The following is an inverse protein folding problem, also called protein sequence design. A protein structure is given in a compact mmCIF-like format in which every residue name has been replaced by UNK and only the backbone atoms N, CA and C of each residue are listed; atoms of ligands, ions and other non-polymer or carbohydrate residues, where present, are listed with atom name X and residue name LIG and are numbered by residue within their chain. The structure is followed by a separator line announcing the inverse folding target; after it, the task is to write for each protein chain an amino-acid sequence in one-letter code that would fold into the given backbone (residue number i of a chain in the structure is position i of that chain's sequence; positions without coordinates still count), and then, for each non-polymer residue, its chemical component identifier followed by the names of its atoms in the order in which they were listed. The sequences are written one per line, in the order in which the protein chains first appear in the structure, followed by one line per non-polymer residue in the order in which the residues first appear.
data_IF_549654485168
#
_entry.id   IF_549654485168
#
_cell.length_a   1.000
_cell.length_b   1.000
_cell.length_c   1.000
_cell.angle_alpha   90.00
_cell.angle_beta   90.00
_cell.angle_gamma   90.00
#
_symmetry.space_group_name_H-M   'P 1'
#
loop_
_entity.id
_entity.type
_entity.pdbx_description
1 polymer ?
#
# COMPACT_ATOMS: atom_id res chain seq x y z
N UNK A 1 15.96 15.24 -8.75
CA UNK A 1 17.14 15.62 -7.79
C UNK A 1 18.10 16.87 -8.66
N UNK A 2 18.34 17.57 -8.18
CA UNK A 2 19.62 18.43 -8.49
C UNK A 2 21.03 18.86 -8.21
N UNK A 3 22.21 18.79 -9.03
CA UNK A 3 23.06 19.42 -8.12
C UNK A 3 23.19 20.71 -7.45
N UNK A 4 23.89 20.62 -6.43
CA UNK A 4 23.71 21.59 -5.43
C UNK A 4 22.21 21.58 -4.29
N UNK A 5 21.72 20.19 -4.46
CA UNK A 5 20.48 20.36 -3.45
C UNK A 5 20.68 19.55 -2.20
N UNK A 6 20.31 20.46 -1.77
CA UNK A 6 20.92 19.44 -0.04
C UNK A 6 19.28 18.79 0.41
N UNK A 7 19.74 17.16 0.58
CA UNK A 7 19.06 16.25 0.87
C UNK A 7 19.49 15.44 2.32
N UNK A 8 18.32 14.79 2.93
CA UNK A 8 18.61 13.60 4.08
C UNK A 8 19.63 12.73 3.21
N UNK A 9 20.50 11.58 3.56
CA UNK A 9 20.70 10.23 3.36
C UNK A 9 21.21 9.68 4.52
N UNK A 10 20.71 8.26 4.85
CA UNK A 10 21.56 7.63 5.89
C UNK A 10 21.53 8.06 7.45
N UNK A 11 23.31 9.14 7.16
CA UNK A 11 24.02 9.07 8.44
C UNK A 11 23.83 10.47 8.73
N UNK A 12 23.00 11.20 7.80
CA UNK A 12 22.81 12.73 8.37
C UNK A 12 22.64 13.87 6.67
N UNK A 13 22.51 14.62 6.69
CA UNK A 13 22.28 16.29 5.55
C UNK A 13 23.79 15.55 4.34
N UNK A 14 23.43 15.79 3.29
CA UNK A 14 24.44 15.83 2.37
C UNK A 14 23.95 16.78 1.03
N UNK A 15 25.17 17.01 0.21
CA UNK A 15 24.83 18.38 -0.62
C UNK A 15 24.83 17.02 -1.72
N UNK A 16 24.20 17.22 -3.06
CA UNK A 16 23.96 16.56 -3.84
C UNK A 16 24.73 17.41 -5.30
N UNK A 17 26.31 16.78 -5.54
CA UNK A 17 27.66 17.02 -5.91
C UNK A 17 27.55 16.47 -7.72
N UNK A 18 26.59 15.26 -7.61
CA UNK A 18 26.35 14.61 -9.17
C UNK A 18 25.54 13.97 -9.44
N UNK A 19 24.37 13.93 -10.72
CA UNK A 19 23.37 13.08 -10.61
C UNK A 19 23.81 12.48 -11.82
N UNK A 20 23.82 10.74 -11.97
CA UNK A 20 23.71 9.90 -12.85
C UNK A 20 23.35 10.59 -14.29
N UNK A 21 23.49 9.78 -15.30
CA UNK A 21 23.17 10.28 -16.89
C UNK A 21 21.35 10.38 -16.49
N UNK A 22 21.17 9.16 -16.14
CA UNK A 22 19.68 8.63 -15.86
C UNK A 22 18.67 9.43 -14.85
N UNK A 23 19.37 9.62 -13.70
CA UNK A 23 18.67 9.99 -12.28
C UNK A 23 19.00 9.08 -11.60
N UNK A 24 19.47 7.85 -11.46
CA UNK A 24 19.04 6.50 -11.21
C UNK A 24 20.21 6.06 -9.73
N UNK A 25 21.32 7.17 -9.93
CA UNK A 25 22.28 7.19 -8.66
C UNK A 25 22.59 8.93 -8.55
N UNK A 26 22.62 9.27 -7.42
CA UNK A 26 23.08 10.58 -6.95
C UNK A 26 24.52 10.71 -6.14
N UNK A 27 25.60 11.33 -6.19
CA UNK A 27 27.07 11.47 -5.26
C UNK A 27 26.53 13.15 -4.97
N UNK A 28 26.56 12.34 -2.93
CA UNK A 28 26.28 13.43 -2.38
C UNK A 28 27.16 13.75 -1.50
N UNK A 29 27.66 14.61 -1.04
CA UNK A 29 28.96 15.07 -0.19
C UNK A 29 27.90 15.20 1.02
N UNK A 30 28.55 14.61 2.07
CA UNK A 30 27.86 14.58 3.43
C UNK A 30 28.31 15.78 4.43
N UNK A 31 27.74 16.80 4.85
CA UNK A 31 28.07 17.90 5.66
C UNK A 31 29.04 17.43 6.61
N UNK A 32 28.44 16.51 7.53
CA UNK A 32 29.94 16.14 8.63
C UNK A 32 30.60 15.54 8.34
N UNK A 33 31.07 14.54 7.32
CA UNK A 33 32.42 13.88 7.31
C UNK A 33 32.77 14.61 6.38
N UNK A 34 32.20 15.35 5.30
CA UNK A 34 33.12 15.89 4.23
C UNK A 34 33.29 14.69 3.39
N UNK A 35 32.91 13.58 3.14
CA UNK A 35 32.70 12.74 2.54
C UNK A 35 31.60 12.39 0.99
N UNK A 36 32.08 11.85 0.43
CA UNK A 36 31.59 11.90 -1.53
C UNK A 36 30.34 10.29 -1.09
N UNK A 37 29.62 10.11 -1.61
CA UNK A 37 29.04 8.82 -1.45
C UNK A 37 28.14 8.65 -2.26
N UNK A 38 27.37 8.01 -3.07
CA UNK A 38 26.88 7.17 -4.15
C UNK A 38 25.56 6.86 -3.65
N UNK A 39 24.13 7.09 -3.84
CA UNK A 39 23.42 6.82 -2.83
C UNK A 39 22.01 6.72 -4.24
N UNK A 40 21.35 6.00 -4.40
CA UNK A 40 19.97 5.60 -5.29
C UNK A 40 19.29 6.66 -4.57
N UNK A 41 18.40 7.03 -5.53
CA UNK A 41 17.21 8.37 -4.80
C UNK A 41 16.34 7.41 -3.75
N UNK A 42 16.18 6.52 -3.92
CA UNK A 42 15.39 5.45 -2.78
C UNK A 42 15.98 5.27 -1.44
N UNK A 43 17.13 5.34 -1.63
CA UNK A 43 18.16 5.17 -0.16
C UNK A 43 18.37 6.80 0.25
N UNK A 44 17.72 7.60 -0.20
CA UNK A 44 18.58 8.87 0.24
C UNK A 44 17.21 9.22 1.62
N UNK A 45 17.49 8.53 2.60
CA UNK A 45 17.23 8.62 4.34
C UNK A 45 15.41 8.18 4.30
N UNK A 46 15.76 7.60 5.79
CA UNK A 46 14.72 6.79 6.32
C UNK A 46 13.48 8.57 6.27
N UNK A 47 12.49 8.70 6.13
CA UNK A 47 11.01 8.73 6.40
C UNK A 47 11.78 9.07 7.94
N UNK A 48 10.98 10.52 8.20
CA UNK A 48 11.45 10.83 9.50
C UNK A 48 10.55 10.12 10.31
N UNK A 49 11.83 9.41 11.36
CA UNK A 49 11.07 8.99 12.37
C UNK A 49 9.22 9.07 13.35
N UNK A 50 9.06 9.84 13.16
CA UNK A 50 7.59 10.69 13.46
C UNK A 50 6.81 10.05 12.49
N UNK A 51 6.32 9.16 12.61
CA UNK A 51 4.73 8.40 12.17
C UNK A 51 3.73 9.52 12.67
N UNK A 52 3.94 10.44 13.00
CA UNK A 52 2.47 11.44 13.94
C UNK A 52 2.44 12.55 12.66
N UNK A 53 1.34 11.75 11.45
CA UNK A 53 0.73 11.54 10.43
C UNK A 53 -0.68 12.70 11.16
N UNK A 54 -0.49 13.96 10.53
CA UNK A 54 -1.30 14.88 10.84
C UNK A 54 -2.59 14.87 9.91
N UNK A 55 -3.53 14.25 10.96
CA UNK A 55 -4.85 14.61 9.77
C UNK A 55 -5.30 15.85 9.02
N UNK A 56 -4.90 16.72 9.39
CA UNK A 56 -5.24 17.53 8.31
C UNK A 56 -4.62 17.88 7.03
N UNK A 57 -2.92 17.12 6.99
CA UNK A 57 -2.90 17.24 5.82
C UNK A 57 -3.31 15.66 4.75
N UNK A 58 -4.45 14.92 5.21
CA UNK A 58 -4.96 14.16 4.32
C UNK A 58 -6.07 15.24 3.61
N UNK A 59 -6.66 14.45 2.64
CA UNK A 59 -7.96 14.80 1.98
C UNK A 59 -9.07 14.73 3.21
N UNK A 60 -9.63 15.71 3.41
CA UNK A 60 -10.94 15.61 3.77
C UNK A 60 -11.61 14.02 4.30
N UNK A 61 -11.78 13.13 3.11
CA UNK A 61 -12.70 12.47 3.36
C UNK A 61 -11.76 10.98 4.50
N UNK A 62 -10.60 11.01 4.32
CA UNK A 62 -9.63 10.42 5.03
C UNK A 62 -8.67 10.80 5.95
N UNK A 63 -8.95 11.61 6.29
CA UNK A 63 -8.54 12.51 8.12
C UNK A 63 -8.31 11.23 9.07
N UNK A 64 -9.84 10.15 9.06
CA UNK A 64 -9.84 9.20 10.47
C UNK A 64 -8.74 7.82 10.00
N UNK A 65 -7.61 7.61 10.81
CA UNK A 65 -7.11 6.53 10.70
C UNK A 65 -6.47 6.19 12.13
N UNK A 66 -5.98 4.88 12.01
CA UNK A 66 -4.93 4.86 13.31
C UNK A 66 -3.80 4.36 12.41
N UNK A 67 -2.71 4.91 13.25
CA UNK A 67 -0.96 5.23 12.59
C UNK A 67 -0.29 4.10 14.26
N UNK A 68 0.76 3.21 13.64
CA UNK A 68 1.73 3.07 14.54
C UNK A 68 3.27 2.75 13.92
N UNK A 69 4.25 3.81 14.55
CA UNK A 69 5.43 3.59 13.82
C UNK A 69 6.01 1.93 14.21
N UNK A 70 7.13 1.33 13.37
CA UNK A 70 7.74 -0.06 13.60
C UNK A 70 9.01 0.86 14.83
N UNK A 71 8.99 -0.44 16.15
CA UNK A 71 9.94 0.04 16.81
C UNK A 71 11.12 -0.10 16.54
N UNK A 72 11.76 -0.14 15.26
CA UNK A 72 13.12 -0.47 14.35
C UNK A 72 13.12 0.83 13.80
N UNK A 73 12.81 0.59 12.42
CA UNK A 73 12.69 1.78 11.48
C UNK A 73 11.52 1.78 10.44
N UNK A 74 11.43 2.83 9.78
CA UNK A 74 10.03 2.90 9.39
C UNK A 74 10.42 2.89 8.02
N UNK A 75 11.14 1.72 7.31
CA UNK A 75 11.68 1.61 5.86
C UNK A 75 10.29 1.19 4.92
N UNK A 76 8.98 0.46 5.58
CA UNK A 76 8.15 0.48 5.04
C UNK A 76 6.87 1.04 5.51
N UNK A 77 5.74 0.84 4.65
CA UNK A 77 4.44 1.31 5.11
C UNK A 77 3.45 0.56 4.43
N UNK A 78 2.74 -0.08 5.46
CA UNK A 78 1.53 -1.37 4.86
C UNK A 78 0.17 -0.08 5.60
N UNK A 79 -0.59 0.29 4.18
CA UNK A 79 -1.71 0.79 4.40
C UNK A 79 -2.80 0.07 4.12
N UNK A 80 -3.47 0.02 5.21
CA UNK A 80 -4.99 -1.28 5.38
C UNK A 80 -6.45 -0.27 4.70
N UNK A 81 -6.86 -1.22 4.09
CA UNK A 81 -8.20 -0.72 3.86
C UNK A 81 -9.03 -1.49 4.15
N UNK A 82 -10.23 -1.26 5.49
CA UNK A 82 -11.09 -2.38 5.69
C UNK A 82 -12.12 -2.91 4.81
N UNK A 83 -13.09 -4.14 5.19
CA UNK A 83 -14.21 -4.03 4.84
C UNK A 83 -15.36 -3.07 4.68
N UNK A 84 -16.52 -3.78 3.50
CA UNK A 84 -17.99 -2.69 3.97
C UNK A 84 -18.20 -3.62 5.74
N UNK A 85 -18.72 -2.22 6.39
CA UNK A 85 -19.67 -2.39 7.61
C UNK A 85 -18.60 -2.35 8.47
N UNK A 86 -16.96 -2.66 7.88
CA UNK A 86 -16.22 -2.06 9.03
C UNK A 86 -15.30 -1.17 9.61
N UNK A 87 -14.68 -0.87 10.35
CA UNK A 87 -14.04 0.56 10.62
C UNK A 87 -12.07 -0.05 10.44
N UNK A 88 -11.60 1.04 10.42
CA UNK A 88 -10.15 1.20 10.79
C UNK A 88 -9.40 0.36 11.81
N UNK A 89 -9.99 0.13 12.66
CA UNK A 89 -9.79 -0.70 14.24
C UNK A 89 -9.54 -1.72 13.81
N UNK A 90 -10.14 -2.43 13.15
CA UNK A 90 -10.07 -4.09 13.24
C UNK A 90 -8.98 -4.26 12.14
N UNK A 91 -9.12 -3.74 11.00
CA UNK A 91 -8.01 -3.83 10.05
C UNK A 91 -6.17 -3.34 10.82
N UNK A 92 -6.43 -2.75 11.63
CA UNK A 92 -5.10 -2.16 12.46
C UNK A 92 -4.53 -3.31 13.17
N UNK A 93 -5.60 -3.69 14.12
CA UNK A 93 -5.71 -4.88 14.92
C UNK A 93 -5.29 -6.11 14.35
N UNK A 94 -5.34 -6.27 13.06
CA UNK A 94 -4.60 -7.41 12.32
C UNK A 94 -3.47 -6.83 11.60
N UNK A 95 -3.33 -5.53 11.46
CA UNK A 95 -1.44 -5.51 11.52
C UNK A 95 -0.87 -5.44 12.14
N UNK A 96 -1.08 -5.04 13.63
CA UNK A 96 -0.05 -5.17 14.67
C UNK A 96 -0.08 -6.47 14.89
N UNK A 97 -0.96 -7.54 14.81
CA UNK A 97 -0.72 -8.83 14.97
C UNK A 97 0.49 -9.93 13.69
N UNK A 98 0.39 -9.03 12.94
CA UNK A 98 1.61 -9.69 11.81
C UNK A 98 2.95 -9.26 12.01
N UNK A 99 3.50 -8.27 13.31
CA UNK A 99 4.40 -8.17 13.41
C UNK A 99 6.08 -7.78 12.23
N UNK A 100 5.10 -7.07 11.28
CA UNK A 100 6.23 -6.78 10.03
C UNK A 100 7.59 -6.01 10.49
N UNK A 101 8.49 -6.49 10.22
CA UNK A 101 9.69 -5.76 10.20
C UNK A 101 9.76 -4.87 9.87
N UNK A 102 10.53 -3.66 10.45
CA UNK A 102 10.87 -2.65 9.57
C UNK A 102 9.70 -1.99 9.45
N UNK A 103 8.73 -1.73 9.54
CA UNK A 103 7.39 -2.12 9.12
C UNK A 103 6.27 -0.68 9.56
N UNK A 104 5.83 0.70 9.29
CA UNK A 104 4.42 1.59 9.99
C UNK A 104 3.30 0.51 9.43
N UNK A 105 2.68 1.29 10.07
CA UNK A 105 1.00 0.70 10.18
C UNK A 105 0.27 1.83 9.82
N UNK A 106 -0.70 1.97 8.81
CA UNK A 106 -1.36 3.34 8.82
C UNK A 106 -2.89 2.03 8.36
N UNK A 107 -4.23 2.45 9.28
CA UNK A 107 -5.40 1.95 8.45
C UNK A 107 -5.97 3.40 9.01
N UNK A 108 -6.80 3.37 7.38
CA UNK A 108 -7.90 4.26 6.98
C UNK A 108 -9.21 3.54 7.35
N UNK A 109 -10.04 4.77 7.62
CA UNK A 109 -11.84 5.05 7.85
C UNK A 109 -12.09 4.90 6.33
N UNK A 110 -13.04 4.63 5.93
CA UNK A 110 -13.81 4.90 4.64
C UNK A 110 -14.81 6.10 5.06
N UNK A 111 -15.30 6.74 3.61
CA UNK A 111 -15.81 8.01 4.17
C UNK A 111 -17.01 8.00 4.75
N UNK A 112 -17.85 6.86 4.18
CA UNK A 112 -19.61 7.10 4.08
C UNK A 112 -19.56 6.37 5.44
N UNK A 113 -20.25 6.89 6.43
CA UNK A 113 -21.01 6.08 7.28
C UNK A 113 -22.33 4.97 6.75
N UNK A 114 -22.26 3.79 7.60
CA UNK A 114 -23.46 3.02 6.73
C UNK A 114 -24.69 3.51 8.04
N UNK A 115 -26.19 3.31 7.58
CA UNK A 115 -27.18 3.55 8.67
C UNK A 115 -26.85 2.52 9.87
N UNK A 116 -27.62 2.97 10.85
CA UNK A 116 -27.55 2.31 11.72
C UNK A 116 -26.31 1.98 12.82
N UNK A 117 -25.13 2.64 12.65
CA UNK A 117 -24.04 2.35 13.06
C UNK A 117 -23.33 1.21 12.49
N UNK A 118 -23.91 0.45 11.52
CA UNK A 118 -23.27 -0.75 10.38
C UNK A 118 -22.02 -0.73 9.85
N UNK A 119 -21.27 0.44 10.92
CA UNK A 119 -19.91 0.71 10.10
C UNK A 119 -19.69 1.79 8.80
N UNK A 120 -18.57 1.37 8.10
CA UNK A 120 -18.63 2.48 7.21
C UNK A 120 -18.45 1.80 5.59
N UNK A 121 -18.47 2.78 4.72
CA UNK A 121 -18.32 2.17 3.38
C UNK A 121 -17.00 2.99 2.24
N UNK A 122 -16.61 2.34 1.57
CA UNK A 122 -15.49 2.77 0.51
C UNK A 122 -16.13 3.82 -0.56
N UNK A 123 -17.47 3.22 -0.78
CA UNK A 123 -18.27 3.48 -2.16
C UNK A 123 -19.29 3.05 -2.17
N UNK A 124 -20.57 3.42 -3.19
CA UNK A 124 -22.00 2.75 -2.96
C UNK A 124 -21.85 1.39 -3.11
N UNK A 125 -22.38 0.83 -1.72
CA UNK A 125 -22.04 -0.59 -1.97
C UNK A 125 -23.56 -1.49 -1.85
N UNK A 126 -24.39 -0.51 -1.90
CA UNK A 126 -25.91 -1.08 -1.51
C UNK A 126 -26.88 -0.69 -2.59
N UNK A 127 -28.14 -1.86 -2.70
CA UNK A 127 -29.06 -1.81 -3.64
C UNK A 127 -29.92 -0.36 -2.81
N UNK A 128 -31.01 -0.65 -3.51
CA UNK A 128 -32.21 0.66 -2.83
C UNK A 128 -33.18 -0.38 -2.15
N UNK A 129 -32.81 -1.90 -2.39
CA UNK A 129 -33.79 -2.73 -1.54
C UNK A 129 -32.50 -2.78 0.08
N UNK A 130 -31.33 -2.66 0.11
CA UNK A 130 -30.14 -2.90 0.81
C UNK A 130 -29.29 -4.04 1.10
N UNK A 131 -29.40 -4.69 -0.01
CA UNK A 131 -28.75 -5.76 -0.35
C UNK A 131 -27.21 -5.21 -0.96
N UNK A 132 -26.05 -6.07 -0.41
CA UNK A 132 -25.19 -5.57 -1.16
C UNK A 132 -25.07 -6.01 -2.37
N UNK A 133 -24.39 -5.06 -3.39
CA UNK A 133 -23.90 -5.38 -4.72
C UNK A 133 -22.91 -6.16 -5.10
N UNK A 134 -23.41 -7.11 -5.56
CA UNK A 134 -22.18 -8.30 -5.97
C UNK A 134 -21.22 -7.11 -7.02
N UNK A 135 -19.69 -7.97 -7.37
CA UNK A 135 -19.18 -7.53 -7.53
C UNK A 135 -18.93 -7.00 -9.58
N UNK A 136 -19.19 -8.42 -9.81
CA UNK A 136 -19.21 -8.42 -11.31
C UNK A 136 -20.51 -7.95 -11.71
N UNK A 137 -21.41 -7.11 -11.32
CA UNK A 137 -22.67 -6.54 -11.52
C UNK A 137 -22.90 -4.66 -11.64
N UNK A 138 -22.77 -4.51 -13.19
CA UNK A 138 -22.66 -3.02 -12.87
C UNK A 138 -23.52 -2.25 -12.29
N UNK A 139 -23.03 -1.14 -11.44
CA UNK A 139 -23.73 -0.10 -11.15
C UNK A 139 -23.48 1.15 -10.88
N UNK A 140 -24.26 2.38 -11.40
CA UNK A 140 -23.77 3.27 -12.18
C UNK A 140 -23.56 4.77 -10.44
N UNK A 141 -23.86 4.26 -9.39
CA UNK A 141 -23.52 4.85 -8.18
C UNK A 141 -22.62 4.59 -7.69
N UNK A 142 -22.17 3.30 -7.52
CA UNK A 142 -20.95 2.45 -7.28
C UNK A 142 -19.56 3.09 -8.51
N UNK A 143 -20.26 3.17 -9.19
CA UNK A 143 -18.86 3.33 -10.39
C UNK A 143 -18.37 4.74 -10.42
N UNK A 144 -19.46 6.05 -10.32
CA UNK A 144 -19.18 6.96 -9.80
C UNK A 144 -18.36 7.34 -8.80
N UNK A 145 -19.10 6.93 -7.68
CA UNK A 145 -18.79 7.22 -6.35
C UNK A 145 -16.88 6.16 -5.93
N UNK A 146 -16.93 5.35 -6.65
CA UNK A 146 -15.38 4.99 -6.65
C UNK A 146 -14.50 5.89 -7.38
N UNK A 147 -15.29 6.22 -8.60
CA UNK A 147 -14.36 7.23 -9.46
C UNK A 147 -14.18 8.45 -8.73
N UNK A 148 -14.81 9.53 -8.08
CA UNK A 148 -15.06 10.06 -7.43
C UNK A 148 -13.91 9.91 -6.12
N UNK A 149 -13.66 9.31 -5.29
CA UNK A 149 -12.53 8.26 -4.12
C UNK A 149 -11.12 8.03 -4.69
N UNK A 150 -11.08 7.76 -5.98
CA UNK A 150 -9.62 7.53 -6.33
C UNK A 150 -8.75 8.44 -6.68
N UNK A 151 -9.05 10.10 -6.82
CA UNK A 151 -8.37 10.97 -6.64
C UNK A 151 -7.92 11.12 -5.04
N UNK A 152 -8.79 11.23 -4.54
CA UNK A 152 -8.14 11.06 -2.64
C UNK A 152 -7.68 10.07 -2.58
N UNK A 153 -7.38 8.98 -2.82
CA UNK A 153 -6.57 8.04 -2.33
C UNK A 153 -4.99 8.24 -2.76
N UNK A 154 -5.08 8.81 -4.16
CA UNK A 154 -4.07 9.02 -4.92
C UNK A 154 -3.55 10.30 -4.20
N UNK A 155 -4.16 11.39 -3.54
CA UNK A 155 -3.51 12.04 -2.51
C UNK A 155 -3.21 11.97 -1.79
N UNK A 156 -3.46 11.48 -0.96
CA UNK A 156 -3.11 10.43 0.55
C UNK A 156 -2.00 9.63 0.06
N UNK A 157 -2.03 8.65 -1.06
CA UNK A 157 -0.57 8.09 -1.25
C UNK A 157 0.36 9.31 -1.67
N UNK A 158 0.24 10.55 -1.97
CA UNK A 158 1.28 11.40 -2.43
C UNK A 158 1.08 12.35 -1.29
N UNK A 159 0.50 12.59 0.09
CA UNK A 159 1.40 13.32 0.87
C UNK A 159 2.01 12.39 1.72
N UNK A 160 1.65 11.04 1.85
CA UNK A 160 2.40 9.91 2.72
C UNK A 160 4.10 10.07 2.01
N UNK A 161 4.28 10.25 0.29
CA UNK A 161 5.46 10.29 -0.19
C UNK A 161 6.07 11.41 -0.03
N UNK A 162 5.34 12.51 -0.35
CA UNK A 162 6.26 14.42 -0.51
C UNK A 162 6.00 14.92 0.65
N UNK A 163 5.15 14.67 1.93
CA UNK A 163 5.26 15.34 3.25
C UNK A 163 5.90 14.36 4.51
N UNK A 164 5.79 13.04 4.15
CA UNK A 164 6.27 12.16 5.20
C UNK A 164 7.31 11.22 4.70
N UNK A 165 7.88 10.87 2.84
CA UNK A 165 8.61 10.76 3.03
C UNK A 165 8.98 8.97 2.33
N UNK A 166 8.13 8.38 2.49
CA UNK A 166 7.20 7.03 2.22
C UNK A 166 7.65 7.27 0.26
N UNK A 167 8.81 6.22 -0.26
CA UNK A 167 8.87 5.88 -1.31
C UNK A 167 8.07 5.07 -2.08
N UNK A 168 6.97 5.51 -2.86
CA UNK A 168 6.10 4.53 -3.55
C UNK A 168 6.35 3.01 -3.30
N UNK A 169 7.41 2.86 -3.91
CA UNK A 169 7.96 1.44 -3.75
C UNK A 169 7.70 0.64 -2.59
N UNK A 170 8.02 1.30 -1.34
CA UNK A 170 7.71 0.76 -0.07
C UNK A 170 6.37 0.88 0.58
N UNK A 171 5.67 1.41 -0.10
CA UNK A 171 4.38 1.57 0.07
C UNK A 171 3.45 0.61 -0.14
N UNK A 172 2.70 -0.35 0.48
CA UNK A 172 1.74 -1.35 0.45
C UNK A 172 0.73 -0.79 0.67
N UNK A 173 -0.51 -1.67 -0.58
CA UNK A 173 -1.95 -1.46 0.39
C UNK A 173 -2.26 -2.88 0.70
N UNK A 174 -3.11 -3.07 1.85
CA UNK A 174 -3.40 -4.20 2.55
C UNK A 174 -5.20 -4.11 2.11
N UNK A 175 -5.98 -4.74 1.38
CA UNK A 175 -7.37 -4.40 1.28
C UNK A 175 -8.12 -5.57 1.96
N UNK A 176 -9.21 -5.86 2.42
CA UNK A 176 -10.32 -6.75 2.61
C UNK A 176 -11.73 -7.03 2.22
N UNK A 177 -11.87 -7.24 1.36
CA UNK A 177 -13.67 -7.61 1.01
C UNK A 177 -13.57 -5.98 -0.06
N UNK A 178 -14.49 -5.03 0.64
CA UNK A 178 -14.73 -3.88 -0.30
C UNK A 178 -13.12 -3.45 -0.40
N UNK A 179 -12.35 -2.72 0.80
CA UNK A 179 -11.17 -2.30 0.93
C UNK A 179 -10.30 -3.01 -0.25
N UNK A 180 -10.44 -4.30 -0.41
CA UNK A 180 -9.51 -5.10 -1.91
C UNK A 180 -9.82 -4.42 -2.81
N UNK A 181 -11.22 -4.10 -3.58
CA UNK A 181 -11.53 -3.20 -4.38
C UNK A 181 -10.84 -2.29 -5.08
N UNK A 182 -10.90 -1.18 -3.55
CA UNK A 182 -10.14 0.36 -3.82
C UNK A 182 -8.81 0.24 -3.52
N UNK A 183 -8.33 -1.16 -3.02
CA UNK A 183 -6.60 -1.53 -3.21
C UNK A 183 -6.30 -1.76 -4.64
N UNK A 184 -6.94 -2.68 -5.09
CA UNK A 184 -6.54 -2.85 -6.69
C UNK A 184 -6.98 -1.83 -7.49
N UNK A 185 -7.97 -0.68 -7.60
CA UNK A 185 -8.77 0.32 -8.14
C UNK A 185 -7.75 1.08 -7.96
N UNK A 186 -7.22 1.63 -6.86
CA UNK A 186 -5.79 2.31 -6.71
C UNK A 186 -4.88 1.94 -7.52
N UNK A 187 -3.93 0.92 -7.55
CA UNK A 187 -2.97 0.27 -7.83
C UNK A 187 -2.95 0.23 -9.46
N UNK A 188 -4.08 -0.01 -9.82
CA UNK A 188 -3.83 -0.51 -11.38
C UNK A 188 -4.32 1.41 -12.49
N UNK A 189 -4.79 2.20 -11.75
CA UNK A 189 -5.04 3.79 -12.03
C UNK A 189 -3.84 4.49 -11.43
N UNK A 190 -2.92 4.20 -10.39
CA UNK A 190 -2.08 5.10 -10.00
C UNK A 190 -1.00 5.16 -10.99
N UNK A 191 -0.20 6.41 -10.91
CA UNK A 191 0.89 6.76 -11.79
C UNK A 191 2.43 5.22 -11.43
N UNK A 192 2.23 6.01 -10.13
CA UNK A 192 3.52 4.72 -9.38
C UNK A 192 3.14 3.79 -9.18
N UNK A 193 4.86 3.32 -9.27
CA UNK A 193 5.13 1.52 -8.83
C UNK A 193 5.20 1.85 -7.15
N UNK A 194 4.05 0.72 -6.47
CA UNK A 194 3.76 0.71 -5.49
C UNK A 194 4.53 -0.55 -4.62
N UNK A 195 5.22 -0.51 -3.60
CA UNK A 195 5.81 -1.69 -2.94
C UNK A 195 4.78 -3.20 -2.93
N UNK A 196 3.42 -2.88 -3.30
CA UNK A 196 2.77 -3.93 -3.31
C UNK A 196 1.39 -4.07 -2.80
N UNK A 197 0.45 -5.24 -3.27
CA UNK A 197 -0.91 -5.17 -3.02
C UNK A 197 -1.36 -6.32 -3.22
N UNK A 198 -2.15 -6.39 -1.40
CA UNK A 198 -2.48 -8.13 -0.99
C UNK A 198 -4.12 -7.57 -0.93
N UNK A 199 -4.83 -8.49 -1.59
CA UNK A 199 -5.89 -8.47 -2.07
C UNK A 199 -6.60 -9.20 -1.44
N UNK A 200 -7.65 -9.42 -0.30
CA UNK A 200 -8.47 -10.74 0.05
C UNK A 200 -9.90 -10.71 0.02
N UNK A 201 -10.35 -11.42 -1.06
CA UNK A 201 -11.83 -11.25 -1.16
C UNK A 201 -12.40 -10.75 -2.03
N UNK A 202 -11.06 -9.83 -3.02
CA UNK A 202 -11.42 -8.90 -3.63
C UNK A 202 -11.48 -9.23 -5.64
N UNK A 203 -12.40 -8.36 -6.16
CA UNK A 203 -12.28 -8.10 -7.49
C UNK A 203 -11.84 -6.60 -8.18
N UNK A 204 -11.51 -6.24 -9.00
CA UNK A 204 -11.71 -5.49 -10.08
C UNK A 204 -12.99 -4.46 -10.34
N UNK A 205 -13.34 -3.37 -10.19
CA UNK A 205 -14.57 -3.30 -10.60
C UNK A 205 -14.62 -2.12 -11.72
N UNK A 206 -13.62 -1.89 -12.34
CA UNK A 206 -13.93 -1.91 -13.94
C UNK A 206 -12.49 -2.37 -14.73
N UNK A 207 -12.19 -1.93 -15.90
CA UNK A 207 -10.93 -2.66 -16.65
C UNK A 207 -9.85 -1.73 -15.91
N UNK A 208 -8.82 -2.65 -15.98
CA UNK A 208 -7.74 -1.38 -15.71
C UNK A 208 -7.25 -0.52 -16.51
N UNK A 209 -6.77 0.59 -16.74
CA UNK A 209 -6.20 1.83 -17.22
C UNK A 209 -4.60 0.93 -17.66
N UNK A 210 -4.34 0.96 -18.83
CA UNK A 210 -2.76 0.15 -19.02
C UNK A 210 -2.11 1.33 -18.85
N UNK A 211 -1.27 1.36 -17.80
CA UNK A 211 0.23 2.77 -17.42
C UNK A 211 1.30 1.78 -17.91
N UNK A 212 1.58 2.72 -17.86
CA UNK A 212 3.06 2.28 -18.62
C UNK A 212 4.37 2.36 -17.10
N UNK A 213 4.34 1.96 -15.92
CA UNK A 213 4.84 1.76 -15.25
C UNK A 213 5.53 0.47 -14.44
N UNK A 214 6.58 0.59 -13.78
CA UNK A 214 7.31 -0.63 -13.57
C UNK A 214 5.92 -1.49 -12.64
N UNK A 215 6.49 -3.02 -12.82
CA UNK A 215 5.28 -4.07 -12.16
C UNK A 215 5.38 -3.75 -10.51
N UNK A 216 4.23 -3.91 -9.99
CA UNK A 216 3.77 -3.74 -8.68
C UNK A 216 3.15 -5.39 -8.41
N UNK A 217 4.25 -5.81 -7.63
CA UNK A 217 3.48 -7.34 -7.06
C UNK A 217 2.60 -7.11 -6.34
N UNK A 218 1.50 -8.30 -6.26
CA UNK A 218 0.25 -8.44 -6.32
C UNK A 218 0.06 -9.82 -5.86
N UNK A 219 -0.08 -9.72 -4.37
CA UNK A 219 -0.98 -11.34 -3.51
C UNK A 219 -2.76 -11.30 -3.69
N UNK A 220 -3.56 -11.65 -5.12
CA UNK A 220 -4.52 -12.07 -4.67
C UNK A 220 -4.93 -13.40 -3.94
N UNK A 221 -5.68 -13.23 -3.12
CA UNK A 221 -6.89 -14.26 -2.27
C UNK A 221 -7.95 -14.31 -2.74
N UNK A 222 -8.45 -15.32 -2.37
CA UNK A 222 -9.41 -15.78 -3.01
C UNK A 222 -10.67 -16.73 -2.49
N UNK A 223 -11.53 -16.91 -1.79
CA UNK A 223 -12.68 -18.41 -1.16
C UNK A 223 -13.02 -18.73 -2.87
N UNK A 224 -13.38 -19.92 -3.02
CA UNK A 224 -14.26 -20.35 -4.28
C UNK A 224 -15.52 -20.27 -3.91
N UNK A 225 -16.28 -19.85 -2.60
CA UNK A 225 -17.45 -20.27 -2.00
C UNK A 225 -17.63 -18.70 -1.93
N UNK A 226 -17.13 -17.70 -2.31
CA UNK A 226 -17.28 -16.39 -1.94
C UNK A 226 -18.71 -15.74 -2.59
N UNK A 227 -19.73 -15.52 -2.04
CA UNK A 227 -20.94 -15.33 -2.59
C UNK A 227 -21.15 -13.77 -3.53
N UNK A 228 -20.13 -12.89 -2.66
CA UNK A 228 -20.42 -11.09 -3.49
C UNK A 228 -18.93 -11.49 -4.69
N UNK A 229 -18.26 -11.81 -4.69
CA UNK A 229 -16.96 -12.17 -5.98
C UNK A 229 -17.56 -13.87 -6.27
N UNK A 230 -18.12 -13.64 -7.55
CA UNK A 230 -18.17 -15.72 -8.12
C UNK A 230 -16.53 -15.90 -8.77
N UNK A 231 -16.25 -17.25 -8.94
CA UNK A 231 -15.01 -17.82 -9.41
C UNK A 231 -14.74 -16.95 -10.56
N UNK A 232 -15.11 -16.86 -11.52
CA UNK A 232 -15.33 -15.75 -12.83
C UNK A 232 -15.12 -14.38 -12.74
N UNK A 233 -15.28 -13.88 -11.95
CA UNK A 233 -15.63 -12.67 -11.84
C UNK A 233 -13.82 -12.21 -11.15
N UNK A 234 -13.45 -13.63 -10.34
CA UNK A 234 -11.95 -13.86 -9.73
C UNK A 234 -11.13 -13.84 -10.79
N UNK A 235 -11.12 -14.76 -12.14
CA UNK A 235 -10.03 -14.89 -12.82
C UNK A 235 -10.08 -13.65 -13.64
N UNK A 236 -11.62 -12.78 -13.87
CA UNK A 236 -11.11 -11.64 -14.81
C UNK A 236 -10.72 -10.66 -14.19
N UNK A 237 -10.82 -10.46 -12.48
CA UNK A 237 -9.45 -9.32 -11.68
C UNK A 237 -8.20 -10.34 -12.11
N UNK A 238 -7.57 -11.41 -11.87
CA UNK A 238 -6.47 -11.95 -11.97
C UNK A 238 -5.95 -11.43 -13.58
N UNK A 239 -6.87 -11.70 -14.44
CA UNK A 239 -6.15 -11.38 -15.81
C UNK A 239 -5.99 -9.87 -16.15
N UNK A 240 -6.90 -8.74 -15.64
CA UNK A 240 -6.59 -7.81 -15.25
C UNK A 240 -5.34 -7.34 -14.62
N UNK A 241 -5.47 -7.82 -13.42
CA UNK A 241 -4.19 -7.13 -12.69
C UNK A 241 -2.80 -7.84 -13.16
N UNK A 242 -2.85 -9.18 -14.04
CA UNK A 242 -1.76 -9.17 -14.85
C UNK A 242 -1.31 -8.43 -16.41
N UNK A 243 -2.08 -7.89 -16.81
CA UNK A 243 -2.35 -7.00 -17.64
C UNK A 243 -1.70 -5.75 -17.42
N UNK A 244 -1.66 -5.29 -15.69
CA UNK A 244 -2.08 -4.03 -15.54
C UNK A 244 -0.33 -3.93 -14.92
N UNK A 245 -0.67 -4.85 -14.05
CA UNK A 245 1.18 -4.38 -12.95
C UNK A 245 1.72 -5.40 -13.06
N UNK A 246 1.29 -6.54 -13.92
CA UNK A 246 2.97 -7.53 -14.37
C UNK A 246 3.25 -8.35 -13.62
N UNK A 247 3.14 -8.38 -11.91
CA UNK A 247 3.55 -9.79 -11.31
C UNK A 247 2.08 -9.76 -10.24
N UNK A 248 1.89 -10.87 -10.38
CA UNK A 248 0.33 -10.89 -9.89
C UNK A 248 0.87 -12.73 -9.17
N UNK A 249 0.36 -13.13 -8.04
CA UNK A 249 0.19 -14.56 -7.51
C UNK A 249 -1.24 -14.55 -6.80
N UNK A 250 -1.60 -15.12 -7.10
CA UNK A 250 -3.14 -15.95 -6.81
C UNK A 250 -3.11 -17.00 -5.93
N UNK A 251 -3.91 -17.20 -4.45
CA UNK A 251 -4.36 -18.27 -3.57
C UNK A 251 -5.56 -18.64 -3.69
N UNK A 252 -6.29 -19.83 -3.74
CA UNK A 252 -7.61 -20.18 -4.13
C UNK A 252 -8.20 -20.97 -2.89
N UNK A 253 -8.90 -20.85 -1.96
CA UNK A 253 -9.19 -21.78 -0.42
C UNK A 253 -10.52 -22.09 -0.85
N UNK A 254 -10.85 -23.57 0.11
CA UNK A 254 -12.15 -24.11 -0.12
C UNK A 254 -12.47 -23.82 1.07
N UNK A 255 -13.04 -22.74 1.65
CA UNK A 255 -13.53 -21.98 2.90
C UNK A 255 -15.43 -21.31 2.59
N UNK A 256 -16.09 -21.66 3.68
CA UNK A 256 -17.30 -21.07 3.43
C UNK A 256 -17.27 -19.42 3.46
N UNK A 257 -17.74 -19.09 2.56
CA UNK A 257 -17.94 -17.33 2.35
C UNK A 257 -16.59 -16.30 2.26
N UNK A 258 -16.30 -15.05 2.38
CA UNK A 258 -15.31 -14.20 2.03
C UNK A 258 -14.22 -14.53 3.14
N UNK A 259 -12.78 -14.95 2.37
CA UNK A 259 -11.63 -14.77 3.41
C UNK A 259 -11.80 -14.05 4.91
N UNK A 260 -11.63 -14.89 5.91
CA UNK A 260 -11.77 -13.97 7.19
C UNK A 260 -9.86 -13.94 7.70
N UNK A 261 -8.92 -14.42 6.78
CA UNK A 261 -7.72 -14.78 7.70
C UNK A 261 -7.32 -15.50 9.24
N UNK A 262 -8.40 -16.25 9.48
CA UNK A 262 -8.73 -16.68 10.64
C UNK A 262 -7.84 -17.98 10.95
N UNK A 263 -7.22 -18.46 9.87
CA UNK A 263 -6.49 -19.94 9.95
C UNK A 263 -4.83 -19.47 9.51
N UNK A 264 -3.88 -19.91 9.79
CA UNK A 264 -2.43 -19.71 9.28
C UNK A 264 -2.58 -20.26 8.40
N UNK A 265 -2.94 -21.09 7.40
CA UNK A 265 -3.06 -21.35 5.79
C UNK A 265 -3.23 -20.58 5.15
N UNK A 266 -4.50 -19.53 5.42
CA UNK A 266 -4.82 -18.58 5.07
C UNK A 266 -3.95 -17.37 5.19
N UNK A 267 -3.30 -16.98 6.63
CA UNK A 267 -2.04 -16.09 6.40
C UNK A 267 -1.05 -16.01 6.32
N UNK A 268 -0.73 -17.92 5.66
CA UNK A 268 1.01 -17.86 5.15
C UNK A 268 0.93 -17.66 4.06
N UNK A 269 0.57 -17.25 3.27
CA UNK A 269 0.63 -16.42 1.50
C UNK A 269 1.12 -14.82 1.95
N UNK A 270 -0.02 -14.67 2.48
CA UNK A 270 0.65 -12.60 2.80
C UNK A 270 1.40 -12.91 3.46
N UNK A 271 2.02 -13.44 4.61
CA UNK A 271 3.32 -13.24 5.19
C UNK A 271 4.76 -13.96 4.43
N UNK A 272 4.55 -14.94 3.44
CA UNK A 272 5.51 -14.72 2.56
C UNK A 272 5.36 -13.86 1.47
N UNK A 273 4.92 -13.55 0.92
CA UNK A 273 4.47 -12.34 0.19
C UNK A 273 5.26 -10.89 0.85
N UNK A 274 5.27 -10.44 2.16
CA UNK A 274 5.59 -9.51 2.58
C UNK A 274 7.27 -9.70 2.86
N UNK A 275 7.47 -11.40 3.28
CA UNK A 275 8.85 -11.70 3.12
C UNK A 275 9.61 -11.54 2.21
N UNK A 276 9.09 -11.77 1.02
CA UNK A 276 9.24 -11.46 -0.50
C UNK A 276 9.84 -10.13 -0.42
N UNK A 277 8.56 -9.43 -0.57
CA UNK A 277 8.33 -7.60 -1.33
C UNK A 277 8.67 -6.63 -0.48
N UNK A 278 9.19 -6.88 0.99
CA UNK A 278 9.66 -6.01 1.90
C UNK A 278 10.94 -5.61 1.83
N UNK A 279 11.12 -4.25 1.66
CA UNK A 279 12.77 -3.76 1.79
C UNK A 279 13.30 -3.59 3.11
N UNK A 280 14.25 -4.52 3.30
CA UNK A 280 15.25 -4.53 4.85
C UNK A 280 16.10 -3.86 4.98
N UNK A 281 16.56 -3.51 5.56
CA UNK A 281 17.40 -2.39 6.03
C UNK A 281 18.52 -3.02 6.85
N UNK A 282 20.14 -3.85 6.80
CA UNK A 282 20.41 -4.15 8.02
C UNK A 282 21.22 -3.93 8.80
N UNK A 283 20.36 -3.09 10.34
CA UNK A 283 20.69 -2.03 10.80
C UNK A 283 21.91 -2.20 11.48
N UNK A 284 21.91 -4.15 12.13
CA UNK A 284 23.15 -4.60 12.44
C UNK A 284 24.31 -4.23 12.14
N UNK A 285 24.79 -4.35 10.40
CA UNK A 285 25.70 -4.03 9.71
C UNK A 285 25.90 -2.96 9.54
N UNK A 286 25.24 -2.23 9.58
CA UNK A 286 25.56 -0.81 9.12
C UNK A 286 25.84 0.39 10.63
N UNK A 287 26.25 -0.85 12.05
CA UNK A 287 26.28 0.02 13.12
C UNK A 287 27.89 -0.67 13.25
N UNK A 288 28.09 -1.46 12.63
CA UNK A 288 29.58 -1.92 13.04
C UNK A 288 30.64 -1.08 12.38
N UNK A 289 31.45 -0.63 12.97
CA UNK A 289 32.55 0.29 12.78
C UNK A 289 33.53 0.15 11.51
N UNK A 290 33.59 -1.22 11.69
CA UNK A 290 34.81 -1.96 10.53
C UNK A 290 34.08 -2.69 9.36
N UNK A 291 32.39 -2.21 9.07
CA UNK A 291 31.64 -2.54 7.64
C UNK A 291 32.32 -1.42 6.82
N UNK A 292 32.42 -1.11 5.67
CA UNK A 292 32.79 -0.68 4.88
C UNK A 292 31.79 -1.19 3.46
N UNK A 293 30.95 -0.60 3.32
CA UNK A 293 29.81 -0.85 2.04
C UNK A 293 30.92 -1.15 0.55
N UNK A 294 31.10 -2.27 0.30
CA UNK A 294 31.86 -2.41 -0.95
C UNK A 294 31.07 -2.31 -1.94
N UNK A 295 30.64 -1.54 -3.07
CA UNK A 295 29.51 -1.36 -4.24
C UNK A 295 30.49 -1.77 -5.43
#
# INVERSE_FOLDING_TARGET
MNVGQTVQAGDGVGEVVQVHAEGRAILLKCSRSQRTRWYFPHELAPIERSVALAPERFPTPLQTFSVQPSDTSNENLVVFLHGLGDTHAASFALGQAMALPQTALLSLRAPHALPFDLGYSWYHALSDQGDVLPTGVAHAARDQSMAELLPVLHEALRVLHTVYGWPYNRVFLFGLAQGAHVALSVATTFSERLGGVVSLSGGLLSPPSPAFKQPTPVLLLHSKNDPLVSSSVFAACQAGCNSALGRVETHVFDVPGPLSLATRDELHPVMAFFAEALYLRHLALEQQADIFEVK
#
